data_IF_564499379802
#
_entry.id   IF_564499379802
#
_cell.length_a   1.000
_cell.length_b   1.000
_cell.length_c   1.000
_cell.angle_alpha   90.00
_cell.angle_beta   90.00
_cell.angle_gamma   90.00
#
_symmetry.space_group_name_H-M   'P 1'
#
loop_
_entity.id
_entity.type
_entity.pdbx_description
1 polymer ?
#
# COMPACT_ATOMS: atom_id res chain seq x y z
N UNK A 1 -24.82 1.90 12.09
CA UNK A 1 -23.74 0.80 12.52
C UNK A 1 -22.71 1.04 12.99
N UNK A 2 -22.19 -0.03 13.86
CA UNK A 2 -20.78 0.48 14.41
C UNK A 2 -19.53 0.19 13.53
N UNK A 3 -18.93 0.58 14.02
CA UNK A 3 -17.28 0.53 13.17
C UNK A 3 -17.14 -0.66 12.61
N UNK A 4 -17.49 -1.99 13.31
CA UNK A 4 -17.20 -3.52 13.37
C UNK A 4 -18.56 -3.89 12.12
N UNK A 5 -19.83 -3.25 12.21
CA UNK A 5 -20.81 -3.59 11.92
C UNK A 5 -20.38 -3.16 9.97
N UNK A 6 -19.98 -2.03 10.10
CA UNK A 6 -19.38 -1.28 9.15
C UNK A 6 -18.47 -2.61 8.46
N UNK A 7 -17.74 -2.29 8.44
CA UNK A 7 -16.27 -3.25 8.43
C UNK A 7 -16.83 -4.73 7.82
N UNK A 8 -17.24 -5.23 8.74
CA UNK A 8 -17.90 -6.78 8.52
C UNK A 8 -18.68 -6.77 7.17
N UNK A 9 -19.79 -5.52 7.37
CA UNK A 9 -19.96 -5.71 5.72
C UNK A 9 -19.52 -5.28 4.49
N UNK A 10 -18.52 -4.41 4.69
CA UNK A 10 -17.36 -4.01 3.67
C UNK A 10 -16.79 -4.80 2.92
N UNK A 11 -16.43 -5.85 3.73
CA UNK A 11 -15.49 -7.09 3.17
C UNK A 11 -16.57 -8.13 2.90
N UNK A 12 -18.03 -7.85 2.83
CA UNK A 12 -18.40 -8.82 2.13
C UNK A 12 -18.86 -8.66 0.41
N UNK A 13 -18.05 -7.46 0.39
CA UNK A 13 -17.89 -6.89 -1.02
C UNK A 13 -16.86 -7.82 -1.94
N UNK A 14 -16.96 -8.43 -2.97
CA UNK A 14 -15.53 -8.56 -3.53
C UNK A 14 -15.09 -7.30 -4.19
N UNK A 15 -13.70 -7.31 -4.19
CA UNK A 15 -13.33 -5.97 -4.99
C UNK A 15 -11.58 -6.06 -5.59
N UNK A 16 -11.54 -7.38 -5.71
CA UNK A 16 -10.34 -7.68 -5.92
C UNK A 16 -9.84 -7.12 -7.14
N UNK A 17 -8.30 -6.28 -7.21
CA UNK A 17 -7.53 -5.45 -8.54
C UNK A 17 -7.42 -6.85 -9.49
N UNK A 18 -6.74 -6.08 -10.97
CA UNK A 18 -6.47 -7.34 -11.85
C UNK A 18 -5.11 -6.00 -12.71
N UNK A 19 -4.38 -6.53 -12.34
CA UNK A 19 -2.92 -5.94 -12.99
C UNK A 19 -3.08 -6.46 -14.25
N UNK A 20 -3.61 -6.94 -14.85
CA UNK A 20 -3.32 -7.15 -16.51
C UNK A 20 -4.70 -6.57 -17.15
N UNK A 21 -5.71 -6.06 -16.64
CA UNK A 21 -6.84 -5.29 -17.19
C UNK A 21 -7.10 -4.28 -18.05
N UNK A 22 -5.46 -3.41 -17.83
CA UNK A 22 -5.51 -1.82 -18.49
C UNK A 22 -6.93 -0.68 -18.49
N UNK A 23 -8.07 -1.36 -17.64
CA UNK A 23 -8.74 -0.51 -17.40
C UNK A 23 -8.92 0.56 -16.03
N UNK A 24 -9.45 1.36 -15.08
CA UNK A 24 -9.79 1.67 -14.32
C UNK A 24 -11.19 1.99 -13.82
N UNK A 25 -11.62 1.59 -12.89
CA UNK A 25 -11.36 0.53 -12.22
C UNK A 25 -10.55 -0.32 -12.85
N UNK A 26 -9.65 -1.14 -12.43
CA UNK A 26 -9.08 -2.70 -13.30
C UNK A 26 -10.19 -3.73 -12.91
N UNK A 27 -11.20 -3.95 -12.18
CA UNK A 27 -12.31 -4.46 -12.37
C UNK A 27 -13.74 -4.19 -11.58
N UNK A 28 -14.30 -4.19 -12.85
CA UNK A 28 -16.18 -3.77 -12.33
C UNK A 28 -16.34 -4.10 -11.35
N UNK A 29 -16.01 -4.77 -10.29
CA UNK A 29 -16.10 -5.26 -8.92
C UNK A 29 -16.27 -3.69 -8.18
N UNK A 30 -15.32 -2.84 -7.87
CA UNK A 30 -14.93 -2.04 -7.64
C UNK A 30 -15.90 -0.85 -7.52
N UNK A 31 -16.41 -0.57 -8.87
CA UNK A 31 -17.52 -0.03 -8.99
C UNK A 31 -18.54 -0.15 -8.40
N UNK A 32 -19.28 -1.21 -7.97
CA UNK A 32 -20.10 -1.61 -7.21
C UNK A 32 -19.88 -1.46 -5.93
N UNK A 33 -19.00 -1.36 -5.55
CA UNK A 33 -18.61 -1.19 -4.03
C UNK A 33 -18.81 0.42 -3.77
N UNK A 34 -17.79 1.16 -4.82
CA UNK A 34 -17.84 2.56 -4.74
C UNK A 34 -19.46 2.79 -4.82
N UNK A 35 -20.52 2.84 -5.74
CA UNK A 35 -21.65 2.84 -5.45
C UNK A 35 -22.77 2.46 -4.48
N UNK A 36 -22.49 1.21 -3.48
CA UNK A 36 -22.68 1.51 -2.57
C UNK A 36 -22.07 2.40 -1.60
N UNK A 37 -20.71 2.58 -1.32
CA UNK A 37 -20.31 3.56 -0.43
C UNK A 37 -20.80 5.35 -0.86
N UNK A 38 -21.08 5.15 -2.13
CA UNK A 38 -22.07 6.38 -2.13
C UNK A 38 -23.01 6.71 -1.52
N UNK A 39 -23.98 5.72 -1.78
CA UNK A 39 -25.09 5.44 -1.48
C UNK A 39 -25.13 5.62 0.28
N UNK A 40 -24.73 4.77 0.80
CA UNK A 40 -23.88 5.28 2.44
C UNK A 40 -23.52 6.70 2.86
N UNK A 41 -22.68 6.93 1.92
CA UNK A 41 -22.37 8.73 2.13
C UNK A 41 -23.81 9.51 2.21
N UNK A 42 -24.46 9.38 1.19
CA UNK A 42 -25.48 10.41 0.93
C UNK A 42 -26.54 10.06 1.97
N UNK A 43 -27.12 8.55 2.61
CA UNK A 43 -27.55 8.74 3.57
C UNK A 43 -27.26 9.15 5.12
N UNK A 44 -25.84 9.14 5.39
CA UNK A 44 -25.47 9.46 6.39
C UNK A 44 -25.24 11.23 6.24
N UNK A 45 -25.29 12.03 4.94
CA UNK A 45 -25.59 13.58 5.09
C UNK A 45 -24.14 14.30 4.52
N UNK A 46 -23.04 13.57 3.95
CA UNK A 46 -21.99 14.00 3.22
C UNK A 46 -22.30 14.73 2.42
N UNK A 47 -21.96 15.82 2.25
CA UNK A 47 -22.00 17.01 0.87
C UNK A 47 -20.74 16.82 -0.02
N UNK A 48 -21.57 17.44 -1.01
CA UNK A 48 -20.21 17.39 -2.68
C UNK A 48 -19.99 16.03 -2.62
N UNK A 49 -20.79 15.21 -2.71
CA UNK A 49 -20.57 13.51 -3.31
C UNK A 49 -20.39 13.51 -4.51
N UNK A 50 -19.19 12.92 -5.53
CA UNK A 50 -18.67 12.57 -6.47
C UNK A 50 -18.51 11.25 -6.89
N UNK A 51 -19.17 10.47 -7.44
CA UNK A 51 -18.09 9.51 -8.01
C UNK A 51 -18.25 9.25 -9.70
N UNK A 52 -16.65 9.37 -9.73
CA UNK A 52 -16.48 9.62 -11.47
C UNK A 52 -16.35 7.75 -12.04
N UNK A 53 -16.48 8.27 -13.43
CA UNK A 53 -16.69 6.61 -14.21
C UNK A 53 -15.18 6.06 -13.62
N UNK A 54 -13.87 6.38 -13.54
CA UNK A 54 -12.53 5.49 -13.03
C UNK A 54 -12.93 4.65 -11.84
N UNK A 55 -14.25 5.31 -10.37
CA UNK A 55 -13.82 4.85 -9.46
C UNK A 55 -13.88 5.50 -8.42
N UNK A 56 -13.47 6.88 -8.81
CA UNK A 56 -12.84 7.80 -7.60
C UNK A 56 -14.06 8.33 -6.53
N UNK A 57 -14.16 8.11 -5.40
CA UNK A 57 -15.45 8.77 -4.77
C UNK A 57 -15.02 9.37 -3.82
N UNK A 58 -15.21 10.71 -3.80
CA UNK A 58 -15.00 11.88 -3.11
C UNK A 58 -16.35 12.66 -2.49
N UNK A 59 -16.21 12.56 -1.02
CA UNK A 59 -17.65 13.35 -0.59
C UNK A 59 -16.63 14.85 0.67
N UNK A 60 -17.48 15.41 1.14
CA UNK A 60 -17.12 16.33 2.51
C UNK A 60 -18.23 15.90 3.46
N UNK A 61 -17.42 15.96 4.51
CA UNK A 61 -17.95 16.38 6.11
C UNK A 61 -18.36 17.86 6.01
N UNK A 62 -19.37 18.53 6.41
CA UNK A 62 -19.10 20.16 6.05
C UNK A 62 -18.30 20.64 7.61
N UNK A 63 -18.00 21.32 7.73
CA UNK A 63 -17.49 21.78 8.79
C UNK A 63 -18.45 22.63 10.45
N UNK A 64 -17.77 22.06 11.28
CA UNK A 64 -19.25 22.95 12.95
C UNK A 64 -18.75 23.84 13.59
N UNK A 65 -17.78 24.71 12.89
CA UNK A 65 -17.15 25.79 13.37
C UNK A 65 -16.96 26.80 12.32
N UNK A 66 -17.18 28.13 12.86
CA UNK A 66 -17.25 29.47 11.99
C UNK A 66 -15.23 29.98 12.06
N UNK A 67 -14.35 28.94 12.57
CA UNK A 67 -13.05 28.91 12.67
C UNK A 67 -12.39 29.09 11.44
N UNK A 68 -11.61 29.84 10.55
CA UNK A 68 -10.65 29.39 9.56
C UNK A 68 -9.94 28.10 9.80
N UNK A 69 -10.17 27.24 9.30
CA UNK A 69 -9.60 26.05 9.72
C UNK A 69 -9.11 25.52 8.56
N UNK A 70 -8.37 24.53 7.93
CA UNK A 70 -7.70 24.26 6.74
C UNK A 70 -8.27 22.77 6.44
N UNK A 71 -8.70 23.08 4.94
CA UNK A 71 -9.58 21.43 4.63
C UNK A 71 -8.75 20.34 5.02
N UNK A 72 -8.92 19.24 5.35
CA UNK A 72 -8.03 18.02 5.42
C UNK A 72 -8.91 17.25 4.54
N UNK A 73 -8.40 16.02 4.69
CA UNK A 73 -8.61 14.88 3.98
C UNK A 73 -8.11 13.77 4.22
N UNK A 74 -8.58 12.39 4.58
CA UNK A 74 -8.84 11.14 4.97
C UNK A 74 -9.17 10.26 3.76
N UNK A 75 -8.11 9.39 3.34
CA UNK A 75 -8.26 8.79 1.84
C UNK A 75 -8.25 6.79 2.55
N UNK A 76 -8.63 6.55 1.66
CA UNK A 76 -8.25 4.71 1.57
C UNK A 76 -9.12 3.85 0.46
N UNK A 77 -8.28 2.63 0.13
CA UNK A 77 -8.19 1.94 -0.78
C UNK A 77 -9.74 1.15 -0.86
N UNK A 78 -10.56 0.67 -1.79
CA UNK A 78 -11.48 -0.06 -2.11
C UNK A 78 -10.87 -1.44 -2.45
N UNK A 79 -10.37 -1.58 -3.29
CA UNK A 79 -9.54 -2.89 -4.10
C UNK A 79 -8.77 -3.91 -2.93
N UNK A 80 -8.96 -4.79 -3.17
CA UNK A 80 -8.05 -6.06 -2.72
C UNK A 80 -7.38 -6.61 -2.98
N UNK A 81 -5.85 -7.21 -2.54
CA UNK A 81 -4.55 -7.57 -3.70
C UNK A 81 -5.08 -8.60 -4.34
N UNK A 82 -4.71 -9.17 -5.09
CA UNK A 82 -4.96 -9.75 -6.31
C UNK A 82 -4.05 -11.20 -6.25
N UNK A 83 -3.18 -10.95 -4.68
CA UNK A 83 -2.58 -12.20 -4.26
C UNK A 83 -3.30 -13.28 -4.21
N UNK A 84 -4.39 -13.24 -3.48
CA UNK A 84 -5.56 -13.53 -2.47
C UNK A 84 -6.85 -13.50 -2.99
N UNK A 85 -7.92 -14.52 -3.30
CA UNK A 85 -9.25 -14.55 -3.90
C UNK A 85 -9.75 -13.14 -2.40
N UNK A 86 -10.67 -12.19 -2.93
CA UNK A 86 -11.62 -11.66 -2.10
C UNK A 86 -12.82 -11.73 -2.18
N UNK A 87 -13.43 -12.85 -2.72
CA UNK A 87 -14.50 -13.66 -3.01
C UNK A 87 -15.22 -14.41 -1.81
N UNK A 88 -16.39 -14.14 -1.58
CA UNK A 88 -16.73 -14.72 -0.04
C UNK A 88 -16.20 -15.11 0.81
N UNK A 89 -16.22 -13.65 0.99
CA UNK A 89 -15.14 -13.42 2.74
C UNK A 89 -16.22 -13.90 3.63
N UNK A 90 -16.05 -15.13 4.49
CA UNK A 90 -16.49 -15.31 5.84
C UNK A 90 -15.59 -15.32 6.81
N UNK A 91 -15.74 -13.69 7.32
CA UNK A 91 -15.13 -13.43 8.61
C UNK A 91 -15.43 -13.90 9.78
N UNK A 92 -15.14 -14.18 10.63
CA UNK A 92 -15.41 -14.83 12.27
C UNK A 92 -14.75 -13.84 13.61
N UNK A 93 -15.29 -13.34 14.58
CA UNK A 93 -14.96 -13.14 15.60
C UNK A 93 -14.50 -14.04 16.39
N UNK A 94 -12.74 -14.04 17.27
CA UNK A 94 -11.87 -14.99 18.22
C UNK A 94 -12.19 -13.88 19.29
N UNK A 95 -13.37 -14.12 20.19
CA UNK A 95 -13.30 -13.34 21.16
C UNK A 95 -11.92 -13.68 22.60
N UNK A 96 -11.41 -12.60 23.16
CA UNK A 96 -10.45 -12.34 24.28
C UNK A 96 -9.27 -13.49 23.53
N UNK A 97 -8.88 -13.38 22.59
CA UNK A 97 -7.80 -14.20 22.03
C UNK A 97 -6.74 -14.65 23.24
N UNK A 98 -6.87 -15.89 23.67
CA UNK A 98 -5.64 -16.16 24.66
C UNK A 98 -4.53 -16.55 24.38
N UNK A 99 -3.51 -16.07 23.05
CA UNK A 99 -2.06 -16.04 22.80
C UNK A 99 -2.20 -17.88 22.09
N UNK A 100 -3.22 -18.65 21.72
CA UNK A 100 -2.87 -20.34 21.26
C UNK A 100 -3.32 -20.14 19.82
N UNK A 101 -3.15 -20.98 19.26
CA UNK A 101 -3.49 -21.28 17.81
C UNK A 101 -5.01 -21.20 17.59
N UNK A 102 -5.36 -20.44 16.46
CA UNK A 102 -6.82 -20.26 15.83
C UNK A 102 -7.03 -21.17 14.66
N UNK A 103 -7.69 -22.27 14.74
CA UNK A 103 -7.79 -22.97 13.30
C UNK A 103 -8.63 -22.09 12.42
N UNK A 104 -8.40 -21.90 11.07
CA UNK A 104 -9.44 -20.86 9.87
C UNK A 104 -10.34 -22.30 9.54
N UNK A 105 -9.32 -22.86 9.11
CA UNK A 105 -9.72 -24.15 8.14
C UNK A 105 -9.40 -25.38 8.42
N UNK A 106 -10.27 -26.02 9.08
CA UNK A 106 -9.76 -27.74 9.52
C UNK A 106 -9.61 -28.61 8.32
N UNK A 107 -10.34 -28.21 7.32
CA UNK A 107 -10.51 -29.22 6.02
C UNK A 107 -8.91 -28.97 5.39
N UNK A 108 -8.25 -27.55 4.82
CA UNK A 108 -7.14 -27.39 4.79
C UNK A 108 -5.84 -27.39 5.56
N UNK A 109 -6.03 -27.70 6.89
CA UNK A 109 -5.35 -27.75 7.98
C UNK A 109 -4.75 -26.24 8.25
N UNK A 110 -5.31 -24.94 7.67
CA UNK A 110 -5.11 -23.67 8.02
C UNK A 110 -5.44 -23.24 9.18
N UNK A 111 -3.85 -22.75 9.27
CA UNK A 111 -3.67 -22.69 11.18
C UNK A 111 -2.91 -21.37 11.28
N UNK A 112 -3.32 -20.42 11.97
CA UNK A 112 -2.88 -18.96 12.20
C UNK A 112 -2.21 -19.10 13.67
N UNK A 113 -1.54 -19.51 13.60
CA UNK A 113 -0.23 -20.06 14.76
C UNK A 113 1.16 -18.64 15.07
N UNK A 114 0.76 -18.18 16.56
CA UNK A 114 1.67 -17.59 17.15
C UNK A 114 3.03 -17.84 17.11
N UNK A 115 3.27 -19.29 16.45
CA UNK A 115 4.53 -19.80 15.83
C UNK A 115 5.34 -19.93 14.15
N UNK A 116 4.62 -18.98 13.99
CA UNK A 116 4.89 -18.38 12.64
C UNK A 116 4.15 -17.02 12.60
N UNK A 117 3.58 -16.83 13.31
CA UNK A 117 2.93 -15.17 13.35
C UNK A 117 3.14 -14.63 14.97
N UNK A 118 4.18 -14.25 15.26
CA UNK A 118 4.53 -14.06 16.57
C UNK A 118 3.98 -12.65 17.28
N UNK A 119 3.64 -12.14 16.34
CA UNK A 119 2.25 -10.52 15.90
C UNK A 119 1.38 -11.03 17.08
N UNK A 120 0.81 -11.91 16.37
CA UNK A 120 -0.37 -12.45 17.54
C UNK A 120 -0.18 -12.09 19.30
N UNK A 121 0.88 -12.41 19.48
CA UNK A 121 0.92 -12.61 21.12
C UNK A 121 0.72 -11.18 21.38
N UNK A 122 0.89 -9.98 20.71
CA UNK A 122 0.53 -8.67 21.15
C UNK A 122 -0.83 -8.07 21.45
N UNK A 123 -1.72 -9.07 21.01
CA UNK A 123 -3.46 -9.08 20.99
C UNK A 123 -4.26 -9.82 21.82
N UNK A 124 -3.15 -10.55 22.98
CA UNK A 124 -3.76 -11.55 23.79
C UNK A 124 -4.68 -10.41 24.78
N UNK A 125 -6.23 -11.23 24.98
CA UNK A 125 -7.11 -10.44 25.72
C UNK A 125 -8.10 -9.82 24.93
N UNK A 126 -7.51 -9.32 23.28
CA UNK A 126 -8.30 -8.61 21.89
C UNK A 126 -9.30 -9.92 21.60
N UNK A 127 -10.26 -8.90 21.11
CA UNK A 127 -11.34 -9.84 20.03
C UNK A 127 -10.56 -9.90 18.44
N UNK A 128 -10.41 -10.60 17.79
CA UNK A 128 -10.14 -10.96 16.51
C UNK A 128 -10.79 -10.91 15.35
N UNK A 129 -10.58 -10.03 14.14
CA UNK A 129 -11.63 -10.47 13.69
C UNK A 129 -10.58 -11.15 12.16
N UNK A 130 -10.82 -12.61 12.29
CA UNK A 130 -10.02 -13.59 10.86
C UNK A 130 -10.68 -14.39 9.48
N UNK A 131 -10.21 -14.30 8.73
CA UNK A 131 -10.71 -15.30 7.79
C UNK A 131 -10.81 -16.44 7.63
N UNK A 132 -12.10 -17.43 7.09
CA UNK A 132 -12.05 -18.71 7.23
C UNK A 132 -10.96 -19.56 6.41
N UNK A 133 -9.82 -18.85 6.07
CA UNK A 133 -8.70 -19.87 5.72
C UNK A 133 -8.71 -19.70 4.02
N UNK A 134 -9.63 -19.64 3.67
CA UNK A 134 -10.21 -19.79 2.08
C UNK A 134 -9.70 -18.62 1.39
N UNK A 135 -10.01 -17.41 1.72
CA UNK A 135 -9.88 -15.91 1.01
C UNK A 135 -8.84 -15.29 2.17
N UNK A 136 -8.69 -14.32 1.28
CA UNK A 136 -7.88 -13.05 2.47
C UNK A 136 -9.18 -12.34 3.15
N UNK A 137 -9.25 -11.47 4.23
CA UNK A 137 -9.83 -10.79 5.19
C UNK A 137 -10.70 -9.73 4.41
N UNK A 138 -9.45 -8.84 3.84
CA UNK A 138 -9.81 -7.41 3.14
C UNK A 138 -9.71 -6.28 3.98
N UNK A 139 -9.49 -6.55 4.96
CA UNK A 139 -8.74 -5.32 6.23
C UNK A 139 -8.20 -4.24 5.69
N UNK A 140 -6.92 -4.59 4.93
CA UNK A 140 -6.76 -3.71 3.67
C UNK A 140 -7.15 -3.73 2.72
N UNK A 141 -8.20 -2.29 2.44
CA UNK A 141 -7.90 -1.74 3.12
C UNK A 141 -9.19 -0.80 3.85
N UNK A 142 -10.11 -1.95 3.58
CA UNK A 142 -11.86 -1.83 4.04
C UNK A 142 -11.89 -1.62 5.59
N UNK A 143 -10.65 -1.84 6.05
CA UNK A 143 -10.95 -1.17 7.33
C UNK A 143 -10.46 0.62 7.19
N UNK A 144 -9.75 1.46 6.87
CA UNK A 144 -9.96 1.90 6.88
C UNK A 144 -11.01 3.06 6.22
N UNK A 145 -11.41 2.41 5.48
CA UNK A 145 -12.87 3.21 4.80
C UNK A 145 -13.68 3.11 6.04
N UNK A 146 -14.30 1.90 6.95
CA UNK A 146 -15.02 1.81 7.97
C UNK A 146 -14.62 3.04 9.08
N UNK A 147 -13.63 3.30 9.23
CA UNK A 147 -12.82 3.97 10.19
C UNK A 147 -13.61 5.41 10.12
N UNK A 148 -12.66 5.88 9.03
CA UNK A 148 -12.99 7.25 8.16
C UNK A 148 -14.59 7.63 8.41
N UNK A 149 -15.78 6.65 7.85
CA UNK A 149 -16.81 7.09 7.81
C UNK A 149 -17.65 6.73 9.05
N UNK A 150 -16.62 5.79 9.87
CA UNK A 150 -17.72 6.18 11.84
C UNK A 150 -17.16 7.06 12.21
N UNK A 151 -15.85 7.80 11.98
CA UNK A 151 -15.12 8.77 12.75
C UNK A 151 -15.88 10.19 12.38
N UNK A 152 -16.73 10.33 10.60
CA UNK A 152 -18.09 11.30 10.88
C UNK A 152 -18.84 11.25 11.33
N UNK A 153 -19.43 9.82 11.52
CA UNK A 153 -20.36 9.61 12.11
C UNK A 153 -20.63 9.85 13.83
N UNK A 154 -19.11 9.66 14.34
CA UNK A 154 -19.20 9.88 15.40
C UNK A 154 -18.83 11.49 15.88
N UNK A 155 -18.05 12.54 15.05
CA UNK A 155 -18.84 13.70 15.14
C UNK A 155 -19.79 14.31 14.70
N UNK A 156 -20.78 13.38 14.27
CA UNK A 156 -22.09 13.81 14.22
C UNK A 156 -22.37 13.64 15.70
N UNK A 157 -22.40 12.85 16.16
CA UNK A 157 -23.27 12.30 17.60
C UNK A 157 -22.35 13.25 19.15
N UNK A 158 -21.39 14.00 18.50
CA UNK A 158 -20.56 14.49 19.45
C UNK A 158 -20.76 16.14 18.64
N UNK A 159 -21.05 17.34 18.93
CA UNK A 159 -21.03 18.58 18.02
C UNK A 159 -20.47 19.32 18.83
N UNK A 160 -19.58 19.00 20.51
CA UNK A 160 -19.26 19.64 21.09
C UNK A 160 -17.99 19.47 20.67
N UNK A 161 -17.52 18.64 19.69
CA UNK A 161 -16.14 18.37 19.17
C UNK A 161 -16.05 19.03 17.64
N UNK A 162 -15.35 20.49 18.20
CA UNK A 162 -14.67 21.30 16.59
C UNK A 162 -14.45 20.67 15.97
N UNK A 163 -14.61 20.98 14.43
CA UNK A 163 -13.79 20.39 13.45
C UNK A 163 -14.07 21.37 12.06
N UNK A 164 -12.97 21.64 11.08
CA UNK A 164 -12.70 22.06 9.80
C UNK A 164 -13.30 20.88 8.90
N UNK A 165 -13.52 22.15 7.57
CA UNK A 165 -13.72 20.84 6.50
C UNK A 165 -13.54 19.40 6.44
N UNK A 166 -13.66 18.40 6.11
CA UNK A 166 -13.03 17.22 5.87
C UNK A 166 -13.22 16.94 4.90
N UNK A 167 -12.64 16.01 4.00
CA UNK A 167 -12.48 15.88 2.67
C UNK A 167 -12.16 13.69 2.80
N UNK A 168 -12.78 12.70 2.58
CA UNK A 168 -13.37 12.24 2.46
C UNK A 168 -12.44 11.54 0.85
N UNK A 169 -12.09 10.44 0.91
CA UNK A 169 -11.50 10.01 -0.68
C UNK A 169 -11.65 8.25 -0.31
N UNK A 170 -12.06 7.89 -1.32
CA UNK A 170 -12.28 6.10 -1.88
C UNK A 170 -11.45 6.10 -2.88
N UNK A 171 -10.51 5.07 -3.59
CA UNK A 171 -9.96 4.98 -4.86
C UNK A 171 -9.98 3.78 -4.97
N UNK A 172 -10.15 3.57 -6.13
CA UNK A 172 -9.71 2.03 -7.05
C UNK A 172 -8.67 1.95 -6.65
N UNK A 173 -7.47 0.13 -7.18
CA UNK A 173 -6.13 0.17 -7.54
C UNK A 173 -5.11 0.22 -7.23
N UNK A 174 -5.29 0.71 -5.56
CA UNK A 174 -3.74 0.51 -4.47
C UNK A 174 -3.02 -0.27 -4.95
N UNK A 175 -3.49 -1.62 -4.80
CA UNK A 175 -2.77 -2.97 -4.65
C UNK A 175 -1.80 -2.85 -5.94
N UNK A 176 -2.79 -2.32 -7.18
CA UNK A 176 -1.65 -2.87 -8.37
C UNK A 176 -1.03 -1.43 -8.59
N UNK A 177 -0.67 -0.50 -7.81
CA UNK A 177 0.40 0.41 -7.62
C UNK A 177 -0.56 1.49 -8.45
N UNK A 178 -1.59 1.36 -9.23
CA UNK A 178 -2.58 2.12 -9.75
C UNK A 178 -3.64 3.67 -9.34
N UNK A 179 -4.05 3.18 -7.67
CA UNK A 179 -4.46 4.02 -7.08
C UNK A 179 -4.64 5.68 -7.01
N UNK A 180 -3.65 6.16 -7.12
CA UNK A 180 -3.17 7.52 -7.52
C UNK A 180 -3.27 8.03 -8.77
N UNK A 181 -3.13 7.63 -9.83
CA UNK A 181 -2.96 7.62 -10.99
C UNK A 181 -3.81 8.61 -11.73
N UNK A 182 -5.26 8.51 -11.73
CA UNK A 182 -6.23 9.46 -11.88
C UNK A 182 -6.68 10.06 -10.75
N UNK A 183 -6.63 10.28 -9.36
CA UNK A 183 -6.71 11.12 -8.47
C UNK A 183 -6.71 12.17 -8.69
N UNK A 184 -8.13 13.07 -8.83
CA UNK A 184 -7.77 15.19 -9.10
C UNK A 184 -7.64 14.92 -7.65
N UNK A 185 -6.50 15.96 -7.14
CA UNK A 185 -5.81 16.24 -6.01
C UNK A 185 -6.58 17.62 -6.38
N UNK A 186 -6.81 18.20 -7.36
CA UNK A 186 -7.22 20.03 -7.22
C UNK A 186 -8.63 19.82 -6.39
N UNK A 187 -9.77 18.82 -7.29
CA UNK A 187 -11.06 18.26 -7.09
C UNK A 187 -11.14 17.82 -5.46
N UNK A 188 -10.04 16.99 -5.26
CA UNK A 188 -10.02 16.75 -3.62
C UNK A 188 -10.05 17.79 -2.87
N UNK A 189 -9.10 18.58 -3.09
CA UNK A 189 -9.35 20.21 -2.73
C UNK A 189 -9.39 20.16 -0.92
N UNK A 190 -7.97 19.58 -0.97
CA UNK A 190 -7.46 19.73 1.18
C UNK A 190 -6.04 20.30 1.09
N UNK A 191 -5.63 20.88 1.89
CA UNK A 191 -4.25 21.37 2.10
C UNK A 191 -3.33 19.93 2.61
N UNK A 192 -4.00 19.00 3.33
CA UNK A 192 -2.91 17.74 3.25
C UNK A 192 -3.92 16.39 3.54
N UNK A 193 -3.73 15.30 3.64
CA UNK A 193 -4.67 14.38 3.87
C UNK A 193 -3.88 13.49 4.36
N UNK A 194 -4.28 12.14 5.04
CA UNK A 194 -3.71 11.19 5.50
C UNK A 194 -4.36 9.57 4.84
N UNK A 195 -4.03 8.75 4.35
CA UNK A 195 -4.03 7.21 4.05
C UNK A 195 -4.41 6.83 5.46
N UNK A 196 -5.29 5.85 5.55
CA UNK A 196 -5.67 4.97 6.51
C UNK A 196 -5.27 3.16 6.00
N UNK A 197 -4.43 3.03 5.72
CA UNK A 197 -3.59 2.71 4.68
C UNK A 197 -2.05 1.72 5.63
N UNK A 198 -2.28 2.41 6.93
CA UNK A 198 -0.97 1.67 7.33
C UNK A 198 -1.29 0.15 8.49
N UNK A 199 -0.96 -0.35 9.01
CA UNK A 199 -0.53 -1.63 9.54
C UNK A 199 -0.91 -1.82 10.92
N UNK A 200 -0.03 -2.01 11.73
CA UNK A 200 -0.07 -2.74 12.75
C UNK A 200 -0.82 -0.86 13.77
N UNK A 201 -1.28 -1.15 14.85
CA UNK A 201 -1.88 -0.24 15.94
C UNK A 201 -0.54 0.67 16.24
N UNK A 202 -0.70 2.11 15.95
CA UNK A 202 0.46 3.04 16.14
C UNK A 202 1.20 3.51 15.41
N UNK A 203 1.71 2.85 13.83
CA UNK A 203 2.42 2.84 12.94
C UNK A 203 1.76 4.47 12.39
N UNK A 204 3.01 5.40 12.10
CA UNK A 204 2.40 6.74 11.03
C UNK A 204 4.21 6.59 10.32
N UNK A 205 3.58 6.76 9.07
CA UNK A 205 4.78 6.25 8.29
C UNK A 205 4.64 8.10 7.56
N UNK A 206 5.54 8.58 7.23
CA UNK A 206 5.91 9.55 5.81
C UNK A 206 6.82 9.49 5.30
N UNK A 207 7.80 8.73 5.13
CA UNK A 207 9.12 7.79 4.42
C UNK A 207 8.78 6.24 3.81
N UNK A 208 9.62 6.35 2.75
CA UNK A 208 8.63 4.95 1.91
C UNK A 208 10.28 5.03 1.12
N UNK A 209 9.99 4.01 0.43
CA UNK A 209 11.21 3.35 -0.98
C UNK A 209 11.03 4.60 -2.14
N UNK A 210 11.95 5.17 -2.85
CA UNK A 210 12.22 5.10 -3.97
C UNK A 210 12.53 3.81 -4.75
N UNK A 211 11.82 3.53 -5.89
CA UNK A 211 11.77 2.58 -6.57
C UNK A 211 11.57 3.00 -8.02
N UNK A 212 12.24 1.94 -8.67
CA UNK A 212 12.69 1.76 -9.93
C UNK A 212 12.75 0.40 -10.67
N UNK A 213 12.16 -0.06 -12.18
CA UNK A 213 12.39 -1.25 -12.87
C UNK A 213 13.43 -0.80 -13.66
N UNK A 214 13.83 -2.06 -13.83
CA UNK A 214 15.02 -2.39 -14.57
C UNK A 214 14.92 -3.95 -15.64
N UNK A 215 14.77 -3.32 -16.87
CA UNK A 215 14.77 -4.22 -17.87
C UNK A 215 16.22 -4.50 -18.48
N UNK A 216 16.88 -5.46 -18.05
CA UNK A 216 17.74 -5.81 -18.91
C UNK A 216 18.22 -7.04 -20.69
N UNK A 217 17.60 -6.81 -20.97
CA UNK A 217 17.77 -7.15 -22.88
C UNK A 217 19.64 -7.89 -23.20
N UNK A 218 19.89 -9.33 -23.30
CA UNK A 218 21.13 -9.43 -23.39
C UNK A 218 20.61 -10.06 -25.01
N UNK A 219 21.02 -9.66 -26.09
CA UNK A 219 21.33 -10.41 -27.72
C UNK A 219 22.44 -11.08 -27.59
N UNK A 220 22.33 -12.62 -28.06
CA UNK A 220 23.30 -13.70 -28.39
C UNK A 220 23.20 -13.78 -29.69
N UNK A 221 24.09 -14.37 -30.18
CA UNK A 221 24.37 -15.24 -31.56
C UNK A 221 24.40 -16.61 -31.53
N UNK A 222 23.52 -17.03 -31.88
CA UNK A 222 23.18 -18.69 -32.31
C UNK A 222 23.90 -19.10 -33.27
N UNK A 223 24.60 -20.18 -33.14
CA UNK A 223 25.36 -21.11 -34.37
C UNK A 223 25.24 -22.66 -33.82
N UNK A 224 25.34 -23.67 -34.91
CA UNK A 224 25.67 -24.70 -34.75
C UNK A 224 26.37 -25.67 -33.66
N UNK A 225 26.54 -26.11 -32.65
CA UNK A 225 27.32 -26.31 -30.85
C UNK A 225 28.43 -26.70 -31.44
N UNK A 226 28.44 -28.08 -32.57
CA UNK A 226 29.82 -28.43 -33.20
C UNK A 226 30.39 -27.19 -34.03
N UNK A 227 30.18 -26.07 -34.01
CA UNK A 227 30.74 -24.83 -34.93
C UNK A 227 31.13 -23.46 -34.54
N UNK A 228 30.61 -23.36 -33.17
CA UNK A 228 30.13 -22.44 -32.01
C UNK A 228 31.65 -21.47 -31.40
N UNK A 229 32.17 -22.36 -31.83
CA UNK A 229 34.06 -21.68 -31.18
C UNK A 229 34.52 -20.58 -31.79
N UNK A 230 34.19 -19.48 -30.99
CA UNK A 230 34.91 -17.83 -31.53
C UNK A 230 33.89 -17.61 -32.46
N UNK A 231 32.31 -18.14 -32.35
CA UNK A 231 31.22 -17.33 -33.34
C UNK A 231 30.37 -17.53 -32.28
N UNK A 232 30.23 -18.15 -31.44
CA UNK A 232 27.98 -17.81 -30.38
C UNK A 232 28.43 -17.01 -29.55
N UNK A 233 27.45 -16.48 -29.41
CA UNK A 233 27.55 -15.73 -27.82
C UNK A 233 26.14 -16.51 -27.32
N UNK A 234 26.21 -17.07 -26.23
CA UNK A 234 24.89 -17.49 -25.78
C UNK A 234 24.61 -15.96 -24.76
N UNK A 235 23.54 -16.06 -24.48
CA UNK A 235 22.83 -14.45 -24.39
C UNK A 235 22.25 -15.17 -22.89
N UNK A 236 22.13 -16.48 -22.42
CA UNK A 236 21.99 -16.96 -21.23
C UNK A 236 23.13 -17.03 -20.45
N UNK A 237 24.60 -17.42 -20.74
CA UNK A 237 25.85 -17.48 -20.07
C UNK A 237 26.03 -15.90 -19.95
N UNK A 238 25.86 -14.82 -20.77
CA UNK A 238 25.98 -13.53 -21.11
C UNK A 238 24.98 -13.02 -19.68
N UNK A 239 24.05 -13.12 -19.37
CA UNK A 239 22.85 -13.60 -18.37
C UNK A 239 23.10 -13.30 -16.86
N UNK A 240 24.10 -14.50 -16.53
CA UNK A 240 24.45 -15.18 -15.61
C UNK A 240 25.88 -14.23 -15.18
N UNK A 241 26.86 -13.55 -16.46
CA UNK A 241 27.91 -13.15 -16.08
C UNK A 241 27.31 -11.38 -15.80
N UNK A 242 26.35 -10.78 -15.91
CA UNK A 242 25.40 -9.89 -16.25
C UNK A 242 25.14 -9.91 -14.04
N UNK A 243 24.35 -11.09 -13.94
CA UNK A 243 23.74 -10.96 -12.23
C UNK A 243 25.32 -11.47 -11.86
N UNK A 244 26.18 -11.37 -12.23
CA UNK A 244 27.54 -11.81 -10.84
C UNK A 244 27.97 -10.71 -11.03
N UNK A 245 27.86 -9.17 -11.61
CA UNK A 245 28.18 -8.72 -11.59
C UNK A 245 27.85 -7.43 -9.98
N UNK A 246 26.22 -7.54 -9.87
CA UNK A 246 25.59 -7.00 -8.86
C UNK A 246 26.09 -7.94 -7.45
N UNK A 247 25.72 -6.96 -6.43
CA UNK A 247 26.19 -7.25 -4.73
C UNK A 247 25.34 -8.57 -4.88
N UNK A 248 26.05 -9.16 -3.78
CA UNK A 248 25.38 -10.30 -3.22
C UNK A 248 24.30 -10.12 -2.03
N UNK A 249 24.93 -9.23 -1.19
CA UNK A 249 24.11 -8.55 -0.09
C UNK A 249 23.28 -7.48 -0.16
N UNK A 250 23.12 -6.91 -1.12
CA UNK A 250 22.03 -5.83 -1.54
C UNK A 250 20.88 -6.65 -2.39
N UNK A 251 20.36 -7.27 -1.21
CA UNK A 251 19.08 -8.32 -2.17
C UNK A 251 18.01 -8.27 -0.56
N UNK A 252 16.98 -8.28 -1.03
CA UNK A 252 15.47 -8.62 -0.26
C UNK A 252 15.86 -9.32 1.12
N UNK A 253 16.46 -10.77 0.36
CA UNK A 253 16.91 -11.51 1.67
C UNK A 253 17.89 -11.37 2.74
N UNK A 254 18.50 -10.02 2.22
CA UNK A 254 19.51 -10.38 3.04
C UNK A 254 19.56 -8.44 3.65
N UNK A 255 18.40 -7.55 3.44
CA UNK A 255 18.39 -6.37 4.05
C UNK A 255 16.94 -6.00 4.64
N UNK A 256 17.49 -5.06 5.67
CA UNK A 256 16.14 -4.23 6.66
C UNK A 256 16.21 -3.07 6.48
N UNK A 257 15.24 -2.29 7.01
CA UNK A 257 15.07 -1.33 7.52
C UNK A 257 15.42 -0.28 6.50
N UNK A 258 16.22 0.93 6.60
CA UNK A 258 16.49 1.96 5.22
C UNK A 258 17.38 1.02 4.29
N UNK A 259 17.89 -0.23 4.71
CA UNK A 259 18.93 -0.67 3.30
C UNK A 259 17.91 -0.82 2.24
N UNK A 260 18.58 -0.42 0.94
CA UNK A 260 18.19 -0.43 -0.72
C UNK A 260 18.53 -1.73 -0.70
N UNK A 261 18.24 -2.11 -2.24
CA UNK A 261 18.32 -3.69 -2.82
C UNK A 261 18.16 -3.27 -4.78
N UNK A 262 18.55 -4.81 -4.87
CA UNK A 262 18.86 -5.28 -6.61
C UNK A 262 17.84 -6.26 -6.31
N UNK A 263 16.63 -6.39 -6.51
CA UNK A 263 15.70 -7.75 -6.35
C UNK A 263 15.23 -8.26 -8.16
N UNK A 264 16.15 -9.10 -8.00
CA UNK A 264 15.97 -9.87 -9.72
C UNK A 264 14.51 -11.19 -8.92
N UNK A 265 13.42 -10.52 -10.37
CA UNK A 265 12.24 -10.76 -10.03
C UNK A 265 11.68 -11.48 -11.06
N UNK A 266 12.54 -11.69 -12.61
CA UNK A 266 12.51 -13.00 -13.43
C UNK A 266 13.67 -12.80 -14.78
N UNK A 267 13.58 -13.84 -14.92
CA UNK A 267 14.46 -14.47 -15.90
C UNK A 267 14.04 -15.39 -16.81
N UNK A 268 14.33 -14.77 -18.17
CA UNK A 268 13.80 -15.71 -19.58
C UNK A 268 14.39 -15.35 -20.10
N UNK A 269 14.75 -16.41 -21.19
CA UNK A 269 15.85 -16.35 -22.59
C UNK A 269 16.14 -17.76 -23.29
N UNK A 270 16.71 -17.81 -24.17
CA UNK A 270 17.23 -18.78 -25.07
C UNK A 270 18.79 -18.17 -25.56
N UNK A 271 19.56 -19.10 -26.56
CA UNK A 271 20.61 -18.50 -26.95
C UNK A 271 20.78 -17.59 -27.61
N UNK A 272 19.47 -17.09 -28.35
CA UNK A 272 19.59 -15.90 -28.48
C UNK A 272 19.07 -14.41 -28.11
N UNK A 273 18.09 -14.84 -27.44
CA UNK A 273 17.81 -13.76 -26.43
C UNK A 273 17.67 -14.10 -25.00
N UNK A 274 18.19 -13.54 -23.63
CA UNK A 274 17.66 -13.48 -22.41
C UNK A 274 17.36 -11.84 -22.06
N UNK A 275 16.42 -11.90 -21.34
CA UNK A 275 15.69 -10.96 -20.60
C UNK A 275 15.18 -10.80 -19.07
N UNK A 276 16.17 -9.88 -18.35
CA UNK A 276 16.36 -10.10 -16.87
C UNK A 276 15.54 -8.76 -16.87
N UNK A 277 14.70 -9.04 -15.49
CA UNK A 277 13.69 -8.29 -14.63
C UNK A 277 14.07 -7.90 -13.16
N UNK A 278 14.58 -6.62 -13.03
CA UNK A 278 15.08 -6.28 -11.72
C UNK A 278 13.82 -5.13 -11.10
N UNK A 279 13.26 -5.21 -9.70
CA UNK A 279 13.27 -4.10 -9.41
C UNK A 279 14.10 -3.38 -8.25
N UNK A 280 14.59 -1.79 -8.04
CA UNK A 280 15.90 -1.43 -7.30
C UNK A 280 14.92 -0.59 -6.49
N UNK A 281 15.31 -0.70 -5.11
CA UNK A 281 14.90 0.44 -3.89
C UNK A 281 16.21 0.84 -2.94
N UNK A 282 15.61 1.64 -2.87
CA UNK A 282 16.46 2.65 -1.77
C UNK A 282 15.46 3.96 -0.95
N UNK A 283 15.66 3.82 0.62
CA UNK A 283 15.08 5.33 0.82
C UNK A 283 15.85 6.47 0.91
N UNK A 284 17.07 6.63 0.57
CA UNK A 284 17.99 7.90 0.35
C UNK A 284 18.14 7.65 -1.30
N UNK A 285 17.48 9.32 -1.94
CA UNK A 285 17.69 9.54 -3.14
C UNK A 285 19.05 9.53 -3.59
N UNK A 286 20.04 9.93 -2.87
CA UNK A 286 21.55 9.99 -3.87
C UNK A 286 21.74 8.03 -3.95
N UNK A 287 21.69 7.64 -2.97
CA UNK A 287 21.78 6.43 -2.97
C UNK A 287 20.63 5.59 -4.34
N UNK A 288 19.84 5.57 -4.11
CA UNK A 288 18.95 4.95 -5.51
C UNK A 288 19.23 5.43 -6.68
N UNK A 289 19.68 7.05 -6.87
CA UNK A 289 20.14 7.82 -8.56
C UNK A 289 21.91 6.83 -8.75
N UNK A 290 22.13 6.59 -7.24
CA UNK A 290 23.69 5.45 -7.79
C UNK A 290 23.42 4.05 -7.91
N UNK A 291 22.24 3.24 -7.24
CA UNK A 291 21.74 1.79 -8.22
C UNK A 291 21.21 1.82 -9.24
N UNK A 292 20.85 2.85 -9.65
CA UNK A 292 20.33 3.31 -10.95
C UNK A 292 21.89 3.16 -12.35
N UNK A 293 22.84 4.30 -11.93
CA UNK A 293 23.93 4.17 -12.55
C UNK A 293 24.56 3.33 -12.44
N UNK A 294 25.10 2.63 -11.34
CA UNK A 294 25.82 1.15 -11.33
C UNK A 294 24.92 0.37 -12.54
N UNK A 295 23.59 -0.06 -12.66
CA UNK A 295 23.33 -0.81 -13.83
C UNK A 295 23.56 -0.90 -14.85
N UNK A 296 23.46 0.75 -15.12
CA UNK A 296 24.38 1.24 -16.74
C UNK A 296 25.64 1.07 -16.53
N UNK A 297 26.59 0.96 -15.68
CA UNK A 297 27.94 0.68 -15.99
C UNK A 297 28.49 -0.71 -15.70
N UNK A 298 27.15 -1.56 -15.42
CA UNK A 298 27.03 -3.49 -15.44
C UNK A 298 26.90 -3.74 -17.11
N UNK A 299 25.87 -2.80 -17.36
CA UNK A 299 25.49 -2.98 -18.66
C UNK A 299 26.83 -2.67 -19.90
N UNK A 300 27.69 -1.50 -19.72
CA UNK A 300 28.56 -1.15 -20.46
C UNK A 300 29.85 -1.80 -20.24
N UNK A 301 29.91 -2.64 -19.08
CA UNK A 301 30.89 -3.85 -18.72
C UNK A 301 30.66 -5.16 -19.48
N UNK A 302 29.49 -5.61 -19.53
CA UNK A 302 28.96 -6.86 -20.98
C UNK A 302 29.41 -6.30 -21.95
N UNK A 303 29.49 -5.14 -22.41
CA UNK A 303 28.88 -4.40 -24.17
C UNK A 303 30.90 -4.31 -24.30
N UNK A 304 31.28 -3.96 -23.68
CA UNK A 304 32.42 -4.11 -24.07
C UNK A 304 33.43 -5.24 -23.78
N UNK A 305 32.99 -6.35 -23.30
CA UNK A 305 33.48 -7.44 -23.43
C UNK A 305 32.69 -8.07 -24.96
N UNK A 306 31.17 -8.49 -24.95
CA UNK A 306 30.80 -9.07 -25.80
C UNK A 306 30.48 -8.61 -27.53
N UNK A 307 30.88 -6.90 -27.54
CA UNK A 307 30.21 -5.64 -28.21
C UNK A 307 29.30 -5.11 -28.05
N UNK A 308 29.35 -3.96 -28.62
CA UNK A 308 28.11 -3.31 -28.59
C UNK A 308 26.76 -3.53 -29.01
N UNK A 309 25.95 -3.11 -28.09
CA UNK A 309 24.20 -3.37 -28.15
C UNK A 309 23.86 -4.95 -28.12
N UNK A 310 25.14 -5.80 -27.41
CA UNK A 310 24.90 -6.70 -26.79
C UNK A 310 23.93 -6.61 -25.57
N UNK A 311 24.00 -5.96 -24.79
CA UNK A 311 23.14 -5.80 -23.57
C UNK A 311 22.41 -4.72 -23.58
N UNK A 312 21.42 -3.87 -23.81
CA UNK A 312 20.46 -3.02 -23.62
C UNK A 312 19.56 -3.10 -22.37
N UNK A 313 19.83 -1.85 -21.63
CA UNK A 313 19.16 -1.32 -20.00
C UNK A 313 18.04 -0.55 -20.29
N UNK A 314 16.68 -0.61 -19.93
CA UNK A 314 15.70 0.14 -20.33
C UNK A 314 15.39 0.41 -18.54
N UNK A 315 15.21 1.60 -17.53
CA UNK A 315 15.49 1.75 -16.60
C UNK A 315 14.05 2.51 -16.50
N UNK A 316 13.07 2.50 -15.30
CA UNK A 316 11.65 3.25 -15.17
C UNK A 316 11.93 3.92 -13.96
N UNK A 317 11.75 4.89 -13.26
CA UNK A 317 11.06 5.41 -12.51
C UNK A 317 9.67 5.25 -11.76
N UNK A 318 9.22 4.26 -10.82
CA UNK A 318 7.83 4.22 -10.66
C UNK A 318 7.31 4.96 -9.40
N UNK A 319 8.09 5.09 -8.12
CA UNK A 319 7.83 6.48 -7.38
C UNK A 319 8.81 6.65 -6.56
N UNK A 320 8.61 8.12 -5.84
CA UNK A 320 9.58 8.49 -4.59
C UNK A 320 9.39 8.65 -3.46
N UNK A 321 10.39 8.38 -2.63
CA UNK A 321 10.30 8.35 -1.08
C UNK A 321 9.41 10.21 -0.78
N UNK A 322 8.03 9.59 -0.23
CA UNK A 322 7.21 11.04 -0.42
C UNK A 322 8.34 11.71 1.33
N UNK A 323 9.01 11.93 1.69
CA UNK A 323 9.47 12.60 3.06
C UNK A 323 9.93 13.43 2.25
N UNK A 324 10.40 13.96 1.12
CA UNK A 324 10.78 15.29 0.35
C UNK A 324 9.61 16.61 0.18
N UNK A 325 8.37 15.90 0.04
CA UNK A 325 7.11 16.78 0.27
C UNK A 325 6.80 16.98 1.88
N UNK A 326 6.89 15.62 3.04
CA UNK A 326 6.38 16.38 3.81
C UNK A 326 7.22 16.80 4.70
N UNK A 327 8.57 16.27 4.61
CA UNK A 327 9.34 17.55 5.44
C UNK A 327 9.08 18.64 5.58
N UNK A 328 8.68 19.76 4.52
CA UNK A 328 8.30 21.08 4.47
C UNK A 328 7.23 21.75 5.79
N UNK A 329 6.23 20.53 6.05
CA UNK A 329 4.83 20.63 6.37
C UNK A 329 4.93 20.01 7.40
N UNK A 330 5.96 19.25 8.19
CA UNK A 330 6.03 18.49 9.22
C UNK A 330 5.06 18.63 10.17
N UNK A 331 4.53 19.68 10.22
CA UNK A 331 3.14 20.08 11.62
C UNK A 331 2.25 18.93 11.07
N UNK A 332 1.94 18.45 10.12
CA UNK A 332 0.64 17.66 9.63
C UNK A 332 1.29 15.99 10.34
N UNK A 333 2.45 15.80 10.33
CA UNK A 333 2.89 14.72 11.37
C UNK A 333 2.68 14.89 12.93
N UNK A 334 3.33 15.97 13.50
CA UNK A 334 3.13 16.23 14.61
C UNK A 334 1.39 16.49 15.26
N UNK A 335 0.39 16.47 14.57
CA UNK A 335 -0.33 16.77 14.61
C UNK A 335 -1.23 14.94 15.12
N UNK A 336 -0.59 14.33 13.51
CA UNK A 336 -0.83 13.02 14.10
C UNK A 336 -0.38 12.15 14.96
N UNK A 337 0.41 12.65 14.77
CA UNK A 337 1.54 11.73 16.72
C UNK A 337 0.93 12.54 17.68
N UNK A 338 0.40 13.69 17.80
CA UNK A 338 -0.43 13.83 19.48
C UNK A 338 -1.97 13.30 18.94
N UNK A 339 -2.59 13.18 18.14
CA UNK A 339 -3.65 12.79 18.17
C UNK A 339 -3.57 11.09 18.50
N UNK A 340 -2.53 10.40 18.23
CA UNK A 340 -2.65 9.06 18.45
C UNK A 340 -2.55 8.92 19.68
N UNK A 341 -1.76 9.84 20.41
CA UNK A 341 -1.32 9.76 21.63
C UNK A 341 -2.61 10.11 22.76
N UNK A 342 -3.30 11.66 22.47
CA UNK A 342 -4.75 11.64 22.67
C UNK A 342 -5.42 10.28 22.84
N UNK A 343 -5.32 9.54 21.41
CA UNK A 343 -6.54 8.13 21.39
C UNK A 343 -5.92 7.03 22.39
N UNK A 344 -4.91 7.28 23.38
CA UNK A 344 -3.95 6.36 23.98
C UNK A 344 -3.36 5.04 23.23
N UNK A 345 -3.17 5.65 22.16
CA UNK A 345 -1.88 4.54 21.64
C UNK A 345 -1.08 5.51 21.41
N UNK A 346 0.19 4.64 21.28
CA UNK A 346 1.65 4.77 21.08
C UNK A 346 2.28 5.08 19.88
N UNK A 347 2.60 6.00 19.26
CA UNK A 347 3.20 6.27 17.89
C UNK A 347 4.20 5.67 17.88
N UNK A 348 4.14 5.00 16.49
CA UNK A 348 5.23 3.93 15.95
C UNK A 348 5.72 4.69 14.17
N UNK A 349 6.84 5.45 14.38
CA UNK A 349 7.13 6.28 13.31
C UNK A 349 8.12 4.98 12.88
N UNK A 350 7.49 4.87 11.72
CA UNK A 350 8.18 3.37 9.98
C UNK A 350 8.42 4.24 9.07
N UNK A 351 9.48 3.69 8.55
CA UNK A 351 9.81 4.21 7.00
C UNK A 351 9.19 2.72 6.67
N UNK A 352 8.17 3.08 5.50
CA UNK A 352 7.76 1.51 4.49
C UNK A 352 9.02 1.32 3.60
N UNK A 353 8.80 0.02 3.45
CA UNK A 353 9.45 -0.99 2.10
C UNK A 353 8.89 -1.04 1.21
N UNK A 354 8.19 -0.22 0.68
CA UNK A 354 7.42 -0.26 -0.36
C UNK A 354 7.06 0.78 -1.41
N UNK A 355 5.83 1.39 -1.57
CA UNK A 355 5.26 2.49 -2.56
C UNK A 355 3.74 2.60 -1.55
N UNK A 356 3.18 3.37 -1.68
CA UNK A 356 1.70 3.44 -1.74
C UNK A 356 0.92 4.94 -2.27
N UNK A 357 -0.14 5.22 -2.05
CA UNK A 357 -1.13 6.21 -2.44
C UNK A 357 -0.81 7.15 -1.73
N UNK A 358 -0.30 7.61 -0.79
CA UNK A 358 -0.05 8.55 0.09
C UNK A 358 1.34 9.51 -0.58
N UNK A 359 2.23 8.66 -0.75
CA UNK A 359 3.92 8.83 -1.44
C UNK A 359 3.95 9.48 -3.10
N UNK A 360 2.72 9.06 -3.78
CA UNK A 360 2.25 9.42 -5.03
C UNK A 360 1.37 10.64 -4.72
N UNK A 361 0.43 10.15 -4.12
CA UNK A 361 -0.19 11.94 -3.93
C UNK A 361 0.83 12.63 -3.29
N UNK A 362 1.56 12.57 -2.83
CA UNK A 362 2.33 13.82 -2.03
C UNK A 362 3.20 14.34 -2.94
N UNK A 363 3.74 13.83 -3.93
CA UNK A 363 4.39 13.84 -5.67
C UNK A 363 3.19 14.86 -6.58
N UNK A 364 2.41 14.14 -6.34
CA UNK A 364 0.83 15.43 -7.22
C UNK A 364 0.67 16.59 -5.93
N UNK A 365 0.98 16.90 -5.10
CA UNK A 365 1.03 18.50 -4.65
C UNK A 365 0.42 17.91 -3.29
N UNK A 366 -0.22 16.55 -2.79
CA UNK A 366 -1.01 16.78 -1.64
C UNK A 366 -0.12 15.87 -0.54
N UNK A 367 0.64 16.79 0.19
CA UNK A 367 1.15 15.60 1.39
C UNK A 367 0.18 15.01 2.01
N UNK A 368 0.58 13.98 2.01
CA UNK A 368 -0.34 12.56 2.44
C UNK A 368 0.32 11.18 3.02
N UNK A 369 0.85 11.58 4.15
CA UNK A 369 1.34 10.51 5.20
C UNK A 369 0.36 9.49 5.44
N UNK A 370 0.55 7.83 5.68
CA UNK A 370 0.15 6.83 6.08
C UNK A 370 -0.34 7.01 7.65
N UNK A 371 -1.47 6.56 8.03
CA UNK A 371 -1.69 5.97 9.68
C UNK A 371 -2.53 4.60 9.45
N UNK A 372 -2.02 3.85 10.34
CA UNK A 372 -2.60 2.73 10.64
C UNK A 372 -3.87 2.71 10.72
N UNK A 373 -4.53 1.24 9.58
CA UNK A 373 -5.48 1.12 10.00
C UNK A 373 -5.91 -0.42 11.13
N UNK A 374 -4.54 -0.93 11.27
CA UNK A 374 -4.53 -2.14 12.37
C UNK A 374 -4.83 -3.31 12.02
N UNK A 375 -5.05 -3.75 10.73
CA UNK A 375 -4.84 -5.06 10.41
C UNK A 375 -2.91 -5.43 10.35
N UNK A 376 -3.31 -7.28 10.16
CA UNK A 376 -1.79 -7.62 9.88
C UNK A 376 -1.80 -8.89 9.02
N UNK A 377 -0.81 -9.39 8.46
CA UNK A 377 -0.76 -10.21 7.51
C UNK A 377 -1.72 -10.25 6.75
N UNK A 378 -1.78 -9.19 5.88
CA UNK A 378 -2.41 -8.57 4.28
C UNK A 378 -2.24 -9.96 3.56
N UNK A 379 -2.72 -9.49 2.23
CA UNK A 379 -2.99 -10.31 1.31
C UNK A 379 -2.91 -11.57 1.10
N UNK A 380 -3.50 -12.30 2.57
CA UNK A 380 -3.55 -14.01 2.34
C UNK A 380 -4.32 -13.84 3.30
N UNK A 381 -4.14 -15.89 3.40
CA UNK A 381 -5.62 -16.01 4.07
C UNK A 381 -5.45 -16.39 5.68
N UNK A 382 -3.88 -15.46 5.93
CA UNK A 382 -3.80 -15.62 7.48
C UNK A 382 -3.77 -14.23 7.94
N UNK A 383 -4.91 -13.43 7.10
CA UNK A 383 -4.69 -11.65 7.77
C UNK A 383 -6.06 -11.67 8.87
N UNK A 384 -5.93 -10.57 9.79
CA UNK A 384 -6.62 -10.55 10.34
C UNK A 384 -6.62 -9.21 10.86
N UNK A 385 -7.60 -8.91 11.61
CA UNK A 385 -7.60 -7.61 12.78
C UNK A 385 -7.78 -7.54 13.74
N UNK A 386 -7.51 -6.84 14.57
CA UNK A 386 -8.15 -6.22 16.25
C UNK A 386 -9.25 -5.86 16.59
N UNK A 387 -10.34 -5.99 16.62
CA UNK A 387 -11.51 -5.00 17.12
C UNK A 387 -11.43 -3.85 17.57
N UNK A 388 -10.16 -3.93 18.72
CA UNK A 388 -9.65 -2.79 19.37
C UNK A 388 -8.71 -2.12 18.78
N UNK A 389 -8.04 -2.53 17.63
CA UNK A 389 -7.24 -1.50 16.18
C UNK A 389 -7.88 -0.66 15.58
N UNK A 390 -9.01 -1.68 15.14
CA UNK A 390 -10.38 -0.73 14.30
C UNK A 390 -10.96 0.63 15.19
N UNK A 391 -11.25 0.65 16.36
CA UNK A 391 -11.49 1.61 16.97
C UNK A 391 -10.88 2.34 17.61
N UNK A 392 -9.30 2.00 17.81
CA UNK A 392 -8.56 3.24 17.92
C UNK A 392 -8.15 3.87 16.85
N UNK A 393 -8.10 3.23 15.83
CA UNK A 393 -8.07 4.06 14.39
C UNK A 393 -9.19 5.46 14.16
N UNK A 394 -10.43 4.50 14.64
CA UNK A 394 -10.66 5.49 13.96
C UNK A 394 -11.14 6.69 15.18
N UNK A 395 -10.84 6.59 16.29
CA UNK A 395 -10.70 7.55 17.55
C UNK A 395 -9.15 8.71 17.17
N UNK A 396 -8.20 7.98 16.44
CA UNK A 396 -7.50 8.52 15.51
C UNK A 396 -7.55 10.02 14.86
N UNK A 397 -8.51 9.09 13.88
CA UNK A 397 -9.16 10.37 13.00
C UNK A 397 -9.93 11.12 13.77
N UNK A 398 -10.83 11.37 14.41
CA UNK A 398 -11.71 11.98 15.12
C UNK A 398 -10.77 12.77 15.96
N UNK A 399 -9.81 12.76 16.60
CA UNK A 399 -8.17 14.01 17.44
C UNK A 399 -7.81 14.36 16.48
N UNK A 400 -7.42 13.79 15.35
CA UNK A 400 -6.43 14.57 14.29
C UNK A 400 -7.78 15.64 13.95
N UNK A 401 -9.17 15.61 13.29
CA UNK A 401 -10.28 16.46 13.18
C UNK A 401 -10.42 17.89 14.42
N UNK A 402 -10.31 17.16 15.07
CA UNK A 402 -10.62 18.03 16.88
C UNK A 402 -8.87 18.95 16.31
N UNK A 403 -7.71 18.30 16.30
CA UNK A 403 -6.96 19.23 16.83
C UNK A 403 -6.19 20.07 15.99
N UNK A 404 -6.99 19.93 14.50
CA UNK A 404 -6.71 20.87 13.37
C UNK A 404 -7.57 22.09 13.40
N UNK A 405 -8.73 22.10 14.33
CA UNK A 405 -9.62 22.97 14.72
C UNK A 405 -9.36 23.90 15.95
N UNK A 406 -8.13 23.73 17.40
CA UNK A 406 -7.63 23.99 18.42
C UNK A 406 -7.06 24.97 17.62
#
# INVERSE_FOLDING_TARGET
MTVIERFLKYVSFDTQSDENSGATPSTPKQMVFAQYLRSELEQLGFQEISLDENGYLFATWPANTDKPVPAIGFIAHMDTSPDMTGAGVTPRIVYGYDGTDIVLCEEDNVILSPKQFPELLDHKGEDLIVTNGKTLLGADDKAGIAEIISAMVYLKEHPEIKHGKIRVGFNPDEEIGLGAHKFDVERFGCEWAYTMDGGEVGELEFENFNAASAKVIIKGRNVHPGYAKDKMINSLRVANEFVALLPTDEVPECTDGYQGFYHLIGMTGEVEQTTISYIIRDHDRAKFEACKENMKKWAEIINKKYGEGTVTLELKDQYYNMREKIEPVMHIIDIAFKAMEEAGVTPKVKAIRGGTDGAQLSFKGLPCPNIFAGGLNFHGRYEFVPIQSIEKAMKVVVKIAELVAR
#
